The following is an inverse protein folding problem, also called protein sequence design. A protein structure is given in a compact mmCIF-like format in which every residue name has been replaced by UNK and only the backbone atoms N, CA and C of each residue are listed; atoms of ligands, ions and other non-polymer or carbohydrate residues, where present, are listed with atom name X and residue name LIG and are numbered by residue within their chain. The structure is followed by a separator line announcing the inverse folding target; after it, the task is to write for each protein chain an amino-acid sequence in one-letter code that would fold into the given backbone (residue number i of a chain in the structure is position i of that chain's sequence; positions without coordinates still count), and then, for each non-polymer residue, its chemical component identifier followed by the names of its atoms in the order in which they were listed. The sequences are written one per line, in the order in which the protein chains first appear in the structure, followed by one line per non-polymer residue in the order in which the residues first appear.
data_IF_274742884620
#
_entry.id   IF_274742884620
#
_cell.length_a   1.000
_cell.length_b   1.000
_cell.length_c   1.000
_cell.angle_alpha   90.00
_cell.angle_beta   90.00
_cell.angle_gamma   90.00
#
_symmetry.space_group_name_H-M   'P 1'
#
loop_
_entity.id
_entity.type
_entity.pdbx_description
1 polymer ?
#
# COMPACT_ATOMS: atom_id res chain seq x y z
N UNK A 1 9.70 2.93 -31.61
CA UNK A 1 9.63 2.26 -31.16
C UNK A 1 8.72 2.89 -29.34
N UNK A 2 7.46 2.38 -29.46
CA UNK A 2 6.50 2.68 -28.31
C UNK A 2 7.09 2.61 -26.62
N UNK A 3 7.03 3.07 -26.25
CA UNK A 3 7.72 2.59 -24.59
C UNK A 3 6.14 2.46 -23.89
N UNK A 4 6.41 1.00 -23.39
CA UNK A 4 5.24 0.73 -22.42
C UNK A 4 4.97 1.66 -21.15
N UNK A 5 4.51 2.18 -20.37
CA UNK A 5 4.21 3.51 -20.21
C UNK A 5 3.77 2.35 -18.50
N UNK A 6 5.16 1.93 -17.77
CA UNK A 6 4.61 1.57 -16.29
C UNK A 6 4.16 1.92 -15.18
N UNK A 7 3.28 1.42 -14.45
CA UNK A 7 2.77 2.04 -13.30
C UNK A 7 3.32 1.42 -12.16
N UNK A 8 3.87 2.39 -11.30
CA UNK A 8 4.47 1.93 -10.25
C UNK A 8 3.88 2.43 -9.37
N UNK A 9 3.93 1.12 -8.20
CA UNK A 9 3.10 0.92 -7.22
C UNK A 9 3.80 0.95 -6.07
N UNK A 10 3.60 1.45 -5.05
CA UNK A 10 4.50 1.04 -3.16
C UNK A 10 3.08 0.86 -2.50
N UNK A 11 3.54 0.10 -1.41
CA UNK A 11 2.90 -0.78 -0.75
C UNK A 11 3.27 -0.47 0.73
N UNK A 12 1.89 -0.50 1.29
CA UNK A 12 3.17 0.25 2.73
C UNK A 12 1.92 -1.03 3.72
N UNK A 13 2.90 -1.96 4.63
CA UNK A 13 2.88 -2.74 5.76
C UNK A 13 3.32 -2.63 7.10
N UNK A 14 2.60 -3.28 7.52
CA UNK A 14 3.26 -3.02 9.34
C UNK A 14 3.49 -4.87 9.91
N UNK A 15 3.09 -5.89 9.24
CA UNK A 15 3.26 -7.02 9.96
C UNK A 15 3.90 -8.17 8.86
N UNK A 16 2.88 -9.52 8.55
CA UNK A 16 3.36 -10.64 8.09
C UNK A 16 3.80 -10.07 6.73
N UNK A 17 2.96 -9.26 6.52
CA UNK A 17 2.84 -9.09 4.72
C UNK A 17 2.26 -9.73 4.02
N UNK A 18 1.15 -10.92 4.46
CA UNK A 18 0.94 -12.20 3.70
C UNK A 18 0.04 -11.50 2.39
N UNK A 19 -0.64 -10.32 2.49
CA UNK A 19 -1.84 -9.94 1.72
C UNK A 19 -0.37 -8.54 0.48
N UNK A 20 0.83 -7.89 0.94
CA UNK A 20 1.62 -7.35 0.44
C UNK A 20 2.20 -8.63 -0.82
N UNK A 21 2.45 -9.82 0.04
CA UNK A 21 3.13 -10.72 -0.87
C UNK A 21 1.99 -11.42 -2.20
N UNK A 22 0.87 -11.47 -1.72
CA UNK A 22 -0.26 -11.66 -2.26
C UNK A 22 -0.34 -10.33 -3.66
N UNK A 23 0.24 -9.17 -3.19
CA UNK A 23 0.16 -8.32 -4.17
C UNK A 23 0.81 -8.50 -5.06
N UNK A 24 2.01 -8.33 -4.73
CA UNK A 24 3.28 -9.43 -5.73
C UNK A 24 2.91 -9.89 -6.15
N UNK A 25 2.74 -11.40 -5.83
CA UNK A 25 2.07 -11.84 -6.64
C UNK A 25 1.33 -12.21 -7.92
N UNK A 26 0.10 -11.22 -7.63
CA UNK A 26 -0.90 -10.80 -8.74
C UNK A 26 -0.01 -10.06 -9.84
N UNK A 27 0.82 -9.29 -9.23
CA UNK A 27 1.56 -8.38 -10.47
C UNK A 27 2.69 -8.61 -10.83
N UNK A 28 3.35 -9.64 -10.55
CA UNK A 28 4.36 -10.09 -11.12
C UNK A 28 4.65 -10.61 -12.71
N UNK A 29 3.87 -11.11 -13.07
CA UNK A 29 3.85 -11.32 -14.25
C UNK A 29 3.29 -10.29 -15.31
N UNK A 30 2.78 -9.38 -14.84
CA UNK A 30 2.53 -7.83 -15.62
C UNK A 30 3.19 -7.23 -15.79
N UNK A 31 3.65 -7.08 -16.82
CA UNK A 31 4.82 -5.95 -17.55
C UNK A 31 4.88 -4.35 -16.99
N UNK A 32 3.20 -4.05 -17.03
CA UNK A 32 2.71 -2.75 -16.79
C UNK A 32 2.45 -2.34 -15.80
N UNK A 33 3.26 -3.43 -14.42
CA UNK A 33 2.96 -3.24 -13.24
C UNK A 33 4.29 -3.46 -12.50
N UNK A 34 4.87 -2.33 -12.02
CA UNK A 34 6.09 -2.57 -11.04
C UNK A 34 5.87 -2.15 -9.70
N UNK A 35 6.30 -3.30 -8.73
CA UNK A 35 5.90 -2.91 -7.24
C UNK A 35 7.49 -2.14 -7.25
N UNK A 36 7.47 -0.73 -6.54
CA UNK A 36 8.75 0.11 -6.71
C UNK A 36 8.95 -0.37 -5.42
N UNK A 37 8.87 -0.06 -4.26
CA UNK A 37 8.80 -0.31 -3.15
C UNK A 37 7.93 -0.98 -2.28
N UNK A 38 8.62 -1.31 -0.78
CA UNK A 38 7.69 -1.50 0.13
C UNK A 38 8.00 -0.75 1.24
N UNK A 39 7.10 -0.29 2.26
CA UNK A 39 7.72 0.64 2.89
C UNK A 39 6.44 0.37 4.28
N UNK A 40 7.34 0.29 5.33
CA UNK A 40 7.20 -0.57 6.72
C UNK A 40 7.82 0.33 8.12
N UNK A 41 6.99 0.55 8.76
CA UNK A 41 6.54 1.08 10.23
C UNK A 41 7.50 0.44 11.15
N UNK A 42 7.64 -0.79 10.71
CA UNK A 42 8.30 -1.65 11.65
C UNK A 42 9.47 -2.79 11.66
N UNK A 43 10.44 -2.61 11.81
CA UNK A 43 12.00 -2.95 11.35
C UNK A 43 11.81 -4.33 11.22
N UNK A 44 11.27 -4.78 12.83
CA UNK A 44 11.01 -6.12 13.11
C UNK A 44 10.17 -6.75 11.96
N UNK A 45 9.13 -6.49 11.56
CA UNK A 45 8.09 -7.23 10.10
C UNK A 45 8.72 -7.77 9.78
N UNK A 46 8.09 -9.03 9.24
CA UNK A 46 8.55 -10.61 8.91
C UNK A 46 8.56 -9.80 7.01
N UNK A 47 7.29 -8.99 7.07
CA UNK A 47 7.31 -8.45 5.78
C UNK A 47 8.47 -7.99 4.72
N UNK A 48 9.34 -7.41 5.64
CA UNK A 48 10.88 -6.82 5.75
C UNK A 48 11.51 -7.63 4.81
N UNK A 49 11.48 -9.00 5.47
CA UNK A 49 12.65 -9.88 5.05
C UNK A 49 11.79 -10.92 3.56
N UNK A 50 10.67 -10.81 3.77
CA UNK A 50 10.08 -11.64 2.52
C UNK A 50 10.07 -10.71 1.15
N UNK A 51 10.36 -9.28 1.35
CA UNK A 51 10.48 -8.47 -0.12
C UNK A 51 11.67 -8.27 -0.41
N UNK A 52 12.39 -8.30 0.78
CA UNK A 52 14.19 -8.33 0.55
C UNK A 52 14.44 -9.40 -0.72
N UNK A 53 13.97 -10.47 -0.12
CA UNK A 53 14.43 -12.10 -0.22
C UNK A 53 13.78 -11.87 -2.10
N UNK A 54 12.46 -11.08 -2.31
CA UNK A 54 11.99 -11.46 -3.87
C UNK A 54 13.04 -9.71 -4.70
N UNK A 55 13.82 -9.31 -4.00
CA UNK A 55 14.87 -8.36 -4.50
C UNK A 55 13.83 -6.31 -4.71
N UNK A 56 12.78 -6.42 -3.65
CA UNK A 56 12.28 -4.95 -3.83
C UNK A 56 13.18 -4.35 -2.59
N UNK A 57 13.05 -2.76 -3.37
CA UNK A 57 13.38 -2.29 -2.09
C UNK A 57 12.87 -1.87 -1.17
N UNK A 58 12.99 -2.19 0.43
CA UNK A 58 12.09 -1.79 1.54
C UNK A 58 12.47 -0.42 2.24
N UNK A 59 11.84 0.24 2.66
CA UNK A 59 12.06 1.69 3.26
C UNK A 59 11.38 1.26 4.53
N UNK A 60 11.93 1.97 5.47
CA UNK A 60 11.87 1.55 6.97
C UNK A 60 11.75 2.63 7.65
N UNK A 61 10.74 3.15 8.02
CA UNK A 61 10.52 4.41 8.52
C UNK A 61 9.80 4.33 10.02
N UNK A 62 9.87 5.52 11.48
CA UNK A 62 9.08 5.60 12.24
C UNK A 62 7.88 6.73 12.20
N UNK A 63 7.24 6.36 12.80
CA UNK A 63 5.74 7.26 13.24
C UNK A 63 6.24 8.77 12.80
N UNK A 64 7.11 8.64 13.48
CA UNK A 64 7.53 10.16 13.41
C UNK A 64 8.09 10.57 12.05
N UNK A 65 8.72 10.15 11.36
CA UNK A 65 8.99 10.11 9.90
C UNK A 65 7.60 10.41 9.10
N UNK A 66 6.58 9.49 9.41
CA UNK A 66 5.42 9.76 8.46
C UNK A 66 4.96 10.81 9.11
N UNK A 67 4.98 11.68 10.28
CA UNK A 67 4.20 12.46 10.72
C UNK A 67 5.00 13.89 10.57
N UNK A 68 6.44 13.79 10.48
CA UNK A 68 7.11 14.97 10.16
C UNK A 68 7.23 15.04 8.30
N UNK A 69 6.61 14.43 7.63
CA UNK A 69 6.76 14.84 5.90
C UNK A 69 7.94 13.90 5.78
N UNK A 70 8.91 13.42 6.28
CA UNK A 70 9.65 12.31 5.85
C UNK A 70 8.90 11.44 4.55
N UNK A 71 8.22 11.06 5.14
CA UNK A 71 7.81 9.88 4.53
C UNK A 71 7.16 10.46 3.26
N UNK A 72 6.30 11.67 3.55
CA UNK A 72 5.94 12.29 1.96
C UNK A 72 7.17 12.40 1.08
N UNK A 73 8.11 12.83 1.69
CA UNK A 73 9.00 13.46 0.68
C UNK A 73 9.84 12.26 0.02
N UNK A 74 9.50 11.16 0.70
CA UNK A 74 10.19 9.87 -0.40
C UNK A 74 9.13 9.20 -1.23
N UNK A 75 7.69 9.64 -0.97
CA UNK A 75 6.61 9.31 -1.81
C UNK A 75 6.90 9.57 -3.54
N UNK A 76 7.19 11.51 -2.67
CA UNK A 76 7.43 12.44 -3.45
C UNK A 76 8.45 11.96 -4.55
N UNK A 77 9.67 11.53 -4.26
CA UNK A 77 10.96 11.35 -4.70
C UNK A 77 10.44 9.90 -5.97
N UNK A 78 9.22 8.93 -5.27
CA UNK A 78 9.56 7.69 -6.23
C UNK A 78 7.96 7.75 -7.17
N UNK A 79 7.11 9.01 -6.58
CA UNK A 79 6.44 9.13 -7.98
C UNK A 79 5.54 8.07 -8.06
N UNK A 80 4.87 7.35 -7.01
CA UNK A 80 3.89 6.27 -7.36
C UNK A 80 3.11 6.56 -8.41
N UNK A 81 2.25 5.53 -9.38
CA UNK A 81 1.13 5.63 -9.74
C UNK A 81 -0.11 5.59 -8.61
N UNK A 82 0.20 4.51 -7.91
CA UNK A 82 -0.66 4.23 -7.02
C UNK A 82 -0.15 3.53 -5.73
N UNK A 83 -0.82 3.87 -4.48
CA UNK A 83 -0.23 3.49 -3.01
C UNK A 83 -1.04 1.95 -2.33
N UNK A 84 -0.74 1.23 -1.91
CA UNK A 84 -1.61 -0.09 -1.26
C UNK A 84 -1.34 0.24 0.12
N UNK A 85 -2.35 0.50 0.85
CA UNK A 85 -1.92 -0.19 2.54
C UNK A 85 -2.75 -1.15 2.52
N UNK A 86 -1.49 -2.03 2.63
CA UNK A 86 -1.89 -3.79 2.83
C UNK A 86 -1.69 -4.13 4.45
N UNK A 87 -2.39 -4.33 5.40
CA UNK A 87 -1.68 -4.26 6.30
C UNK A 87 -0.95 -3.28 7.45
N UNK A 88 -1.41 -2.15 6.73
CA UNK A 88 -0.99 -0.82 7.62
C UNK A 88 -1.29 -0.03 8.38
N UNK A 89 -0.77 -0.43 9.67
CA UNK A 89 -1.72 -0.11 10.95
C UNK A 89 -1.59 1.33 11.37
N UNK A 90 -0.88 2.25 10.89
CA UNK A 90 -0.70 3.96 11.25
C UNK A 90 -1.75 4.14 10.20
N UNK A 91 -1.93 5.39 10.91
CA UNK A 91 -3.25 5.93 9.97
C UNK A 91 -2.21 7.40 9.17
N UNK A 92 -2.79 6.95 7.73
CA UNK A 92 -1.82 8.25 6.94
C UNK A 92 -2.43 9.37 6.83
N UNK A 93 -1.30 10.08 7.32
CA UNK A 93 -1.44 11.75 7.12
C UNK A 93 -2.25 12.51 6.17
N UNK A 94 -2.99 13.30 6.34
CA UNK A 94 -3.77 14.58 5.51
C UNK A 94 -2.66 14.63 4.43
N UNK A 95 -1.41 14.83 4.63
CA UNK A 95 -0.51 15.64 3.41
C UNK A 95 -0.55 14.70 2.66
N UNK A 96 -0.73 13.34 3.03
CA UNK A 96 -0.14 12.08 2.13
C UNK A 96 -1.03 12.25 1.26
N UNK A 97 -2.08 11.75 2.27
CA UNK A 97 -3.54 12.19 1.16
C UNK A 97 -3.86 12.50 0.15
N UNK A 98 -3.85 14.04 0.59
CA UNK A 98 -4.24 15.08 -0.59
C UNK A 98 -3.03 15.08 -1.65
N UNK A 99 -1.68 14.81 -1.50
CA UNK A 99 -0.31 14.95 -2.50
C UNK A 99 -0.97 13.53 -3.48
N UNK A 100 -1.68 12.61 -3.06
CA UNK A 100 -1.75 11.36 -4.29
C UNK A 100 -3.11 11.08 -4.13
N UNK A 101 -4.28 12.01 -4.20
CA UNK A 101 -5.44 11.97 -3.86
C UNK A 101 -6.07 11.06 -5.30
N UNK A 102 -6.99 9.81 -4.46
CA UNK A 102 -7.33 9.08 -5.83
C UNK A 102 -6.60 8.12 -6.62
N UNK A 103 -5.04 7.81 -5.28
CA UNK A 103 -4.29 6.88 -5.55
C UNK A 103 -3.78 5.91 -4.88
N UNK A 104 -4.51 6.27 -3.20
CA UNK A 104 -4.42 5.16 -2.17
C UNK A 104 -5.41 3.81 -2.42
N UNK A 105 -5.61 3.11 -2.03
CA UNK A 105 -6.06 1.76 -2.09
C UNK A 105 -5.59 1.08 -0.68
N UNK A 106 -7.00 1.08 0.28
CA UNK A 106 -6.56 0.37 1.44
C UNK A 106 -7.37 -0.88 1.74
N UNK A 107 -6.23 -2.29 1.95
CA UNK A 107 -7.16 -3.25 1.76
C UNK A 107 -7.45 -3.76 3.01
N UNK A 108 -8.94 -4.38 4.07
CA UNK A 108 -8.87 -4.72 5.13
C UNK A 108 -9.22 -5.96 4.64
N UNK A 109 -8.28 -7.53 4.56
CA UNK A 109 -9.36 -8.57 4.20
C UNK A 109 -9.50 -9.02 5.34
N UNK A 110 -8.91 -8.78 6.34
CA UNK A 110 -9.30 -9.63 7.81
C UNK A 110 -10.87 -9.08 7.97
N UNK A 111 -11.42 -8.07 7.41
CA UNK A 111 -13.00 -8.06 7.65
C UNK A 111 -14.16 -8.28 6.88
N UNK A 112 -13.50 -8.91 5.79
CA UNK A 112 -14.52 -9.43 4.67
C UNK A 112 -14.94 -10.96 5.10
N UNK A 113 -14.76 -11.72 6.26
CA UNK A 113 -15.03 -13.14 5.99
C UNK A 113 -16.29 -12.83 6.94
N UNK A 114 -16.25 -11.78 7.95
CA UNK A 114 -17.43 -11.23 8.99
C UNK A 114 -18.62 -10.87 8.29
N UNK A 115 -18.39 -9.91 7.20
CA UNK A 115 -19.50 -9.40 6.67
C UNK A 115 -19.18 -9.50 5.76
N UNK A 116 -17.99 -10.15 5.11
CA UNK A 116 -18.44 -10.97 3.92
C UNK A 116 -19.35 -11.93 3.90
N UNK A 117 -19.01 -12.36 5.58
CA UNK A 117 -20.07 -13.16 5.89
C UNK A 117 -21.51 -11.87 5.35
N UNK A 118 -21.31 -10.91 5.35
CA UNK A 118 -22.20 -10.05 5.32
C UNK A 118 -22.15 -9.89 4.40
N UNK A 119 -21.31 -9.86 3.09
CA UNK A 119 -21.36 -9.15 2.11
C UNK A 119 -20.97 -7.83 1.94
N UNK A 120 -21.19 -7.41 3.22
CA UNK A 120 -20.81 -6.17 2.36
C UNK A 120 -20.32 -5.07 3.29
N UNK A 121 -19.66 -5.86 4.52
CA UNK A 121 -18.23 -5.26 4.49
C UNK A 121 -17.46 -4.50 4.02
N UNK A 122 -17.26 -5.50 2.98
CA UNK A 122 -15.86 -5.05 2.18
C UNK A 122 -16.83 -3.82 1.44
N UNK A 123 -17.62 -3.63 1.10
CA UNK A 123 -18.28 -2.97 0.36
C UNK A 123 -18.42 -1.42 1.17
N UNK A 124 -19.14 -1.86 2.38
CA UNK A 124 -18.96 -0.44 3.33
C UNK A 124 -16.94 -0.15 3.47
N UNK A 125 -16.18 -0.81 3.63
CA UNK A 125 -14.87 -0.66 3.77
C UNK A 125 -14.54 0.53 2.45
N UNK A 126 -14.73 0.12 1.11
CA UNK A 126 -14.47 0.73 -0.05
C UNK A 126 -15.10 2.34 0.31
N UNK A 127 -16.40 1.87 0.63
CA UNK A 127 -16.99 3.23 0.45
C UNK A 127 -16.22 4.50 1.49
N UNK A 128 -16.14 3.92 2.67
CA UNK A 128 -15.51 4.23 3.43
C UNK A 128 -14.02 5.17 3.25
N UNK A 129 -13.46 4.24 2.40
CA UNK A 129 -11.76 4.76 2.02
C UNK A 129 -11.64 5.68 0.70
N UNK A 130 -13.25 5.45 -0.04
CA UNK A 130 -13.22 6.35 -0.87
C UNK A 130 -14.00 7.91 -0.13
N UNK A 131 -14.68 7.99 0.76
CA UNK A 131 -15.00 9.19 1.04
C UNK A 131 -13.73 9.43 2.08
N UNK A 132 -12.84 9.04 2.70
CA UNK A 132 -11.62 9.65 3.10
C UNK A 132 -10.74 9.81 1.82
N UNK A 133 -10.98 9.81 0.66
CA UNK A 133 -10.14 10.07 -0.21
C UNK A 133 -9.08 8.79 -0.10
N UNK A 134 -9.82 7.28 -0.08
CA UNK A 134 -9.06 6.46 -0.15
C UNK A 134 -9.16 5.84 -1.33
N UNK A 135 -8.83 5.43 -2.22
CA UNK A 135 -9.99 4.08 -2.90
C UNK A 135 -10.37 3.06 -2.35
N UNK A 136 -10.54 1.80 -3.04
CA UNK A 136 -11.57 0.72 -2.30
C UNK A 136 -10.62 0.68 -1.09
N UNK A 137 -11.26 -0.42 -0.74
CA UNK A 137 -10.83 -1.36 -0.07
C UNK A 137 -11.32 -2.77 -0.78
N UNK A 138 -10.42 -3.46 -0.90
CA UNK A 138 -11.17 -4.82 -1.57
C UNK A 138 -11.38 -6.13 0.14
#
# INVERSE_FOLDING_TARGET
MLKKTTKNIVVFASGSGSNAIKIYEYFQKDNRVNIKALCCNKKSAPVIQKFQNIGIKTIVFEKNNLDNGGVLKTLLNLNPSLIILAGFLLKMPAEIINSFKNRIINIHPALLPSYGGKGMYGINIHRGVVENNELFSC
#
